data_IF_154247824710
#
_entry.id   IF_154247824710
#
_cell.length_a   1.000
_cell.length_b   1.000
_cell.length_c   1.000
_cell.angle_alpha   90.00
_cell.angle_beta   90.00
_cell.angle_gamma   90.00
#
_symmetry.space_group_name_H-M   'P 1'
#
loop_
_entity.id
_entity.type
_entity.pdbx_description
1 polymer ?
#
# COMPACT_ATOMS: atom_id res chain seq x y z
N UNK A 1 -22.43 -14.51 -6.39
CA UNK A 1 -22.69 -13.07 -5.05
C UNK A 1 -23.50 -13.67 -4.11
N UNK A 2 -22.87 -13.88 -2.73
CA UNK A 2 -23.88 -14.60 -2.14
C UNK A 2 -24.26 -13.55 -0.93
N UNK A 3 -23.82 -12.51 -0.82
CA UNK A 3 -23.28 -11.42 0.26
C UNK A 3 -23.39 -9.85 -0.13
N UNK A 4 -24.22 -9.17 -0.48
CA UNK A 4 -24.11 -7.68 -0.96
C UNK A 4 -23.90 -6.70 -0.08
N UNK A 5 -23.12 -6.09 -0.73
CA UNK A 5 -22.74 -4.47 0.17
C UNK A 5 -23.76 -3.64 -0.17
N UNK A 6 -24.41 -3.38 0.66
CA UNK A 6 -25.26 -2.07 0.39
C UNK A 6 -25.71 -1.07 1.56
N UNK A 7 -24.62 -0.39 1.27
CA UNK A 7 -24.06 0.61 2.08
C UNK A 7 -25.25 1.92 2.58
N UNK A 8 -26.25 2.10 1.55
CA UNK A 8 -27.52 2.84 1.53
C UNK A 8 -28.66 2.36 1.15
N UNK A 9 -29.93 2.58 1.09
CA UNK A 9 -31.06 1.72 0.88
C UNK A 9 -31.00 0.14 0.88
N UNK A 10 -30.18 0.15 2.16
CA UNK A 10 -30.50 -1.22 2.42
C UNK A 10 -32.18 -2.12 2.63
N UNK A 11 -32.97 -1.06 3.29
CA UNK A 11 -34.44 -1.56 3.78
C UNK A 11 -34.88 -1.91 2.29
N UNK A 12 -35.06 -1.30 0.93
CA UNK A 12 -35.21 -0.68 0.04
C UNK A 12 -34.67 -2.45 -1.19
N UNK A 13 -33.50 -2.42 -0.58
CA UNK A 13 -32.88 -4.04 -1.30
C UNK A 13 -33.69 -5.39 -0.62
N UNK A 14 -34.01 -5.06 0.68
CA UNK A 14 -34.38 -6.10 1.55
C UNK A 14 -35.86 -6.55 0.57
N UNK A 15 -36.36 -5.40 0.82
CA UNK A 15 -38.25 -5.58 -0.11
C UNK A 15 -37.98 -5.86 -1.34
N UNK A 16 -36.91 -5.12 -2.00
CA UNK A 16 -37.29 -5.42 -3.58
C UNK A 16 -36.80 -7.31 -3.65
N UNK A 17 -36.00 -7.53 -3.05
CA UNK A 17 -35.14 -9.17 -3.09
C UNK A 17 -36.20 -9.83 -2.67
N UNK A 18 -36.94 -9.90 -1.29
CA UNK A 18 -37.92 -10.36 -0.72
C UNK A 18 -39.25 -10.40 -1.84
N UNK A 19 -39.73 -9.12 -2.88
CA UNK A 19 -40.71 -9.15 -3.94
C UNK A 19 -40.18 -10.10 -4.88
N UNK A 20 -39.27 -10.26 -5.39
CA UNK A 20 -38.74 -10.51 -6.50
C UNK A 20 -38.81 -12.14 -6.31
N UNK A 21 -38.50 -12.62 -5.01
CA UNK A 21 -38.49 -13.92 -4.58
C UNK A 21 -40.05 -14.37 -4.79
N UNK A 22 -40.80 -13.70 -4.50
CA UNK A 22 -42.25 -13.81 -4.24
C UNK A 22 -42.77 -14.17 -5.47
N UNK A 23 -42.14 -13.42 -6.24
CA UNK A 23 -42.83 -13.21 -8.07
C UNK A 23 -41.99 -14.27 -8.79
N UNK A 24 -41.42 -15.01 -8.09
CA UNK A 24 -40.61 -15.71 -8.98
C UNK A 24 -39.42 -15.69 -9.53
N UNK A 25 -38.55 -14.45 -9.91
CA UNK A 25 -37.46 -13.67 -10.51
C UNK A 25 -36.48 -14.21 -9.69
N UNK A 26 -36.34 -14.33 -9.16
CA UNK A 26 -35.33 -15.58 -7.98
C UNK A 26 -35.77 -16.85 -7.56
N UNK A 27 -35.01 -17.40 -7.56
CA UNK A 27 -35.66 -18.71 -6.98
C UNK A 27 -35.52 -19.21 -5.71
N UNK A 28 -36.26 -19.26 -4.94
CA UNK A 28 -35.87 -19.76 -3.51
C UNK A 28 -34.47 -20.25 -3.16
N UNK A 29 -34.45 -21.49 -4.12
CA UNK A 29 -32.81 -21.89 -4.03
C UNK A 29 -31.70 -21.47 -4.00
N UNK A 30 -31.91 -20.27 -4.89
CA UNK A 30 -30.67 -19.50 -4.88
C UNK A 30 -30.48 -18.58 -3.34
N UNK A 31 -31.20 -18.43 -2.94
CA UNK A 31 -31.50 -17.75 -1.45
C UNK A 31 -31.04 -19.07 -0.38
N UNK A 32 -31.82 -20.05 -0.61
CA UNK A 32 -31.14 -21.17 0.30
C UNK A 32 -29.76 -21.67 0.10
N UNK A 33 -28.86 -21.60 -1.07
CA UNK A 33 -27.84 -21.61 -1.67
C UNK A 33 -26.80 -20.77 -1.09
N UNK A 34 -27.13 -19.08 -1.47
CA UNK A 34 -26.31 -18.14 -0.34
C UNK A 34 -26.01 -18.44 0.94
N UNK A 35 -27.30 -18.45 1.50
CA UNK A 35 -27.14 -18.22 3.00
C UNK A 35 -26.97 -19.59 3.34
N UNK A 36 -26.66 -20.89 3.46
CA UNK A 36 -26.29 -21.82 3.27
C UNK A 36 -24.42 -21.62 3.58
N UNK A 37 -23.85 -20.69 2.65
CA UNK A 37 -23.12 -20.67 1.75
C UNK A 37 -22.41 -19.64 3.15
N UNK A 38 -23.19 -18.44 3.79
CA UNK A 38 -22.98 -17.52 5.20
C UNK A 38 -23.03 -18.50 5.77
N UNK A 39 -23.55 -18.77 6.43
CA UNK A 39 -23.93 -20.05 7.42
C UNK A 39 -22.58 -20.41 8.36
N UNK A 40 -22.03 -21.67 6.80
CA UNK A 40 -21.32 -22.36 6.62
C UNK A 40 -19.88 -21.21 7.25
N UNK A 41 -19.59 -19.94 6.77
CA UNK A 41 -18.39 -19.47 6.82
C UNK A 41 -18.27 -18.69 8.26
N UNK A 42 -19.77 -18.79 8.99
CA UNK A 42 -19.94 -18.02 10.29
C UNK A 42 -19.93 -19.21 11.22
N UNK A 43 -20.05 -20.26 10.40
CA UNK A 43 -20.40 -21.30 11.71
C UNK A 43 -18.40 -21.86 11.94
N UNK A 44 -17.70 -21.92 10.75
CA UNK A 44 -16.20 -22.20 11.02
C UNK A 44 -15.89 -21.53 11.67
N UNK A 45 -16.03 -20.12 12.00
CA UNK A 45 -15.68 -19.16 12.51
C UNK A 45 -15.98 -18.95 14.39
N UNK A 46 -16.90 -19.88 14.48
CA UNK A 46 -17.25 -19.91 15.65
C UNK A 46 -18.03 -19.13 16.16
N UNK A 47 -18.83 -18.91 15.45
CA UNK A 47 -19.85 -17.34 15.65
C UNK A 47 -21.36 -18.12 16.58
N UNK A 48 -21.86 -19.67 16.39
CA UNK A 48 -22.31 -20.26 16.87
C UNK A 48 -22.00 -20.06 18.36
N UNK A 49 -21.05 -20.66 18.76
CA UNK A 49 -20.41 -21.10 20.14
C UNK A 49 -20.48 -20.09 21.07
N UNK A 50 -21.29 -19.13 21.05
CA UNK A 50 -21.49 -17.53 21.56
C UNK A 50 -20.42 -17.43 22.55
N UNK A 51 -18.98 -17.37 22.24
CA UNK A 51 -18.05 -17.11 23.11
C UNK A 51 -17.79 -15.62 22.62
N UNK A 52 -17.58 -14.86 23.73
CA UNK A 52 -17.82 -13.16 23.70
C UNK A 52 -16.78 -12.97 22.98
N UNK A 53 -16.42 -11.66 21.96
CA UNK A 53 -15.50 -11.55 21.20
C UNK A 53 -13.79 -11.15 21.89
N UNK A 54 -13.93 -10.66 23.23
CA UNK A 54 -12.67 -10.87 24.22
C UNK A 54 -12.43 -11.57 24.70
N UNK A 55 -13.20 -12.52 24.79
CA UNK A 55 -12.85 -14.43 24.86
C UNK A 55 -12.25 -15.42 23.35
N UNK A 56 -12.45 -14.79 22.74
CA UNK A 56 -12.01 -15.38 21.18
C UNK A 56 -10.49 -15.34 21.02
N UNK A 57 -10.15 -16.08 20.33
CA UNK A 57 -8.53 -16.78 20.07
C UNK A 57 -7.74 -15.38 19.42
N UNK A 58 -6.75 -14.52 20.14
CA UNK A 58 -6.07 -13.62 19.91
C UNK A 58 -6.94 -12.74 20.22
N UNK A 59 -7.88 -11.94 20.65
CA UNK A 59 -8.37 -11.53 21.78
C UNK A 59 -7.56 -10.90 22.64
N UNK A 60 -7.71 -9.38 22.33
CA UNK A 60 -6.78 -8.26 23.17
C UNK A 60 -5.14 -9.01 23.20
N UNK A 61 -4.58 -9.60 21.82
CA UNK A 61 -3.24 -9.88 21.98
C UNK A 61 -2.51 -9.12 21.03
N UNK A 62 -2.16 -7.38 21.46
CA UNK A 62 -1.31 -6.67 20.55
C UNK A 62 -0.32 -6.81 20.30
N UNK A 63 0.66 -7.79 20.87
CA UNK A 63 1.77 -8.29 20.36
C UNK A 63 2.14 -9.34 19.19
N UNK A 64 0.64 -9.58 18.38
CA UNK A 64 0.85 -10.05 17.15
C UNK A 64 0.70 -9.20 15.86
N UNK A 65 0.49 -7.99 16.18
CA UNK A 65 0.22 -6.77 15.41
C UNK A 65 1.95 -6.16 15.19
N UNK A 66 1.98 -6.40 14.04
CA UNK A 66 3.57 -5.56 13.64
C UNK A 66 4.20 -6.93 14.19
N UNK A 67 4.56 -8.32 14.60
CA UNK A 67 5.20 -8.78 15.48
C UNK A 67 6.31 -9.15 14.65
N UNK A 68 7.37 -9.64 14.67
CA UNK A 68 9.02 -9.89 13.91
C UNK A 68 8.10 -10.79 12.62
N UNK A 69 7.64 -11.80 12.66
CA UNK A 69 7.55 -12.80 11.55
C UNK A 69 6.47 -11.90 10.89
N UNK A 70 5.13 -11.25 11.27
CA UNK A 70 4.78 -10.45 10.55
C UNK A 70 5.39 -9.24 9.56
N UNK A 71 5.98 -9.10 10.04
CA UNK A 71 6.95 -7.84 9.22
C UNK A 71 8.00 -8.44 8.45
N UNK A 72 8.46 -9.91 8.16
CA UNK A 72 9.15 -10.81 7.81
C UNK A 72 8.25 -11.08 6.28
N UNK A 73 7.20 -11.63 6.88
CA UNK A 73 6.36 -11.57 5.81
C UNK A 73 5.86 -10.60 4.76
N UNK A 74 5.55 -9.45 5.22
CA UNK A 74 5.68 -7.65 4.51
C UNK A 74 6.87 -7.77 3.95
N UNK A 75 7.93 -7.59 4.41
CA UNK A 75 9.23 -7.68 3.55
C UNK A 75 9.35 -8.39 2.62
N UNK A 76 9.19 -9.58 2.37
CA UNK A 76 9.13 -11.13 1.78
C UNK A 76 8.02 -10.97 0.14
N UNK A 77 6.93 -10.38 0.96
CA UNK A 77 5.61 -9.58 -0.22
C UNK A 77 6.24 -8.65 -0.69
N UNK A 78 6.81 -7.37 -0.38
CA UNK A 78 8.22 -6.51 -0.79
C UNK A 78 8.42 -7.09 -2.04
N UNK A 79 9.84 -7.62 -1.72
CA UNK A 79 10.38 -7.92 -2.73
C UNK A 79 10.56 -8.84 -3.82
N UNK A 80 9.08 -9.52 -3.40
CA UNK A 80 8.67 -10.45 -4.68
C UNK A 80 7.68 -9.77 -5.38
N UNK A 81 7.35 -8.13 -5.33
CA UNK A 81 6.37 -7.83 -5.54
C UNK A 81 7.33 -6.51 -6.77
N UNK A 82 8.59 -6.27 -6.58
CA UNK A 82 9.40 -5.43 -7.67
C UNK A 82 10.02 -6.12 -8.75
N UNK A 83 9.39 -5.28 -9.54
CA UNK A 83 9.56 -5.21 -11.28
C UNK A 83 10.89 -4.66 -11.87
N UNK A 84 11.87 -5.03 -12.37
CA UNK A 84 13.01 -4.34 -12.73
C UNK A 84 12.43 -3.93 -14.39
N UNK A 85 12.34 -2.85 -14.74
CA UNK A 85 11.31 -2.52 -15.98
C UNK A 85 13.01 -2.53 -16.81
N UNK A 86 14.04 -1.98 -16.52
CA UNK A 86 15.27 -1.55 -17.21
C UNK A 86 16.29 -1.76 -16.43
N UNK A 87 17.07 -2.36 -17.19
CA UNK A 87 19.07 -1.82 -16.26
C UNK A 87 19.92 -2.08 -17.67
N UNK A 88 19.79 -1.11 -18.14
CA UNK A 88 21.00 -0.60 -19.54
C UNK A 88 22.55 -0.57 -18.38
N UNK A 89 23.27 -1.29 -19.87
CA UNK A 89 24.59 -1.60 -19.31
C UNK A 89 24.78 -1.80 -17.97
N UNK A 90 24.44 -3.00 -17.46
CA UNK A 90 24.04 -3.57 -16.23
C UNK A 90 24.45 -2.56 -14.95
N UNK A 91 23.86 -1.18 -14.44
CA UNK A 91 23.78 -0.56 -13.89
C UNK A 91 23.62 -0.61 -12.18
N UNK A 92 22.32 -1.77 -12.13
CA UNK A 92 22.58 -2.50 -10.69
C UNK A 92 23.29 -4.06 -10.97
N UNK A 93 23.28 -4.63 -9.86
CA UNK A 93 23.19 -3.82 -8.57
C UNK A 93 24.42 -3.07 -8.09
N UNK A 94 23.92 -2.12 -7.84
CA UNK A 94 24.67 -0.62 -7.85
C UNK A 94 26.19 -1.12 -6.53
N UNK A 95 27.23 -0.63 -6.45
CA UNK A 95 28.17 -0.77 -5.43
C UNK A 95 27.61 0.11 -3.79
N UNK A 96 27.66 -1.10 -3.04
CA UNK A 96 27.09 -0.48 -1.28
C UNK A 96 27.81 0.70 -1.01
N UNK A 97 29.39 0.57 -1.09
CA UNK A 97 30.27 1.51 -1.00
C UNK A 97 30.29 3.04 -1.73
N UNK A 98 28.79 3.50 -2.30
CA UNK A 98 29.08 4.59 -2.98
C UNK A 98 28.50 5.66 -2.10
N UNK A 99 28.85 7.09 -3.22
CA UNK A 99 28.05 8.19 -2.65
C UNK A 99 26.83 8.40 -3.45
N UNK A 100 25.68 8.03 -2.35
CA UNK A 100 24.42 8.23 -3.54
C UNK A 100 23.78 9.39 -2.30
N UNK A 101 23.03 10.03 -3.72
CA UNK A 101 21.97 11.07 -3.58
C UNK A 101 20.62 9.83 -3.70
N UNK A 102 19.86 10.61 -2.90
CA UNK A 102 18.19 9.91 -2.68
C UNK A 102 17.44 11.20 -2.50
N UNK A 103 16.75 11.14 -4.21
CA UNK A 103 16.21 12.40 -4.51
C UNK A 103 13.97 11.73 -4.77
N UNK A 104 13.21 12.67 -5.00
CA UNK A 104 12.14 12.63 -5.27
C UNK A 104 11.08 12.69 -4.15
N UNK A 105 9.90 12.76 -4.30
CA UNK A 105 8.83 13.19 -3.16
C UNK A 105 8.84 11.80 -2.49
N UNK A 106 9.25 10.27 -2.93
CA UNK A 106 8.96 9.13 -2.40
C UNK A 106 9.74 9.29 -1.59
N UNK A 107 11.05 9.28 -1.81
CA UNK A 107 12.13 8.91 -1.42
C UNK A 107 12.37 8.92 0.16
N UNK A 108 11.77 9.55 1.50
CA UNK A 108 11.58 9.67 2.68
C UNK A 108 9.66 9.95 2.63
N UNK A 109 8.58 9.25 2.60
CA UNK A 109 7.47 9.27 2.65
C UNK A 109 6.93 7.61 2.88
N UNK A 110 6.46 6.96 3.80
CA UNK A 110 6.01 6.14 4.42
C UNK A 110 4.62 5.93 3.67
N UNK A 111 4.01 7.29 3.92
CA UNK A 111 2.33 7.77 3.29
C UNK A 111 2.45 7.13 2.18
N UNK A 112 3.13 7.70 1.10
CA UNK A 112 2.91 7.07 -0.04
C UNK A 112 3.78 5.92 -0.30
N UNK A 113 4.42 5.06 0.51
CA UNK A 113 4.62 3.36 0.04
C UNK A 113 3.43 2.50 0.57
N UNK A 114 2.84 3.15 1.49
CA UNK A 114 1.56 2.70 2.48
C UNK A 114 0.27 2.70 1.50
N UNK A 115 -0.08 3.74 1.04
CA UNK A 115 -1.18 3.84 -0.20
C UNK A 115 -2.36 4.16 0.28
N UNK A 116 -3.69 4.21 -0.22
CA UNK A 116 -4.68 4.47 -0.05
C UNK A 116 -5.48 3.72 0.75
N UNK A 117 -6.25 3.64 2.22
CA UNK A 117 -6.91 2.97 3.07
C UNK A 117 -6.09 2.46 3.77
N UNK A 118 -5.03 3.79 4.27
CA UNK A 118 -4.16 3.09 4.82
C UNK A 118 -4.17 4.07 6.31
N UNK A 119 -4.68 4.04 7.62
CA UNK A 119 -4.55 4.89 8.54
C UNK A 119 -5.82 5.90 8.41
N UNK A 120 -6.50 6.41 6.94
CA UNK A 120 -7.54 6.74 6.59
C UNK A 120 -8.04 6.46 5.10
N UNK A 121 -9.54 7.01 4.71
CA UNK A 121 -9.61 6.37 3.73
C UNK A 121 -8.90 6.66 2.72
N UNK A 122 -8.45 8.11 2.10
CA UNK A 122 -7.50 8.51 1.21
C UNK A 122 -6.19 7.74 1.57
N UNK A 123 -5.88 7.65 2.48
CA UNK A 123 -4.07 7.18 3.00
C UNK A 123 -3.53 8.64 3.11
N UNK A 124 -4.12 9.57 2.59
CA UNK A 124 -3.44 10.99 2.83
C UNK A 124 -3.45 12.14 4.14
N UNK A 125 -2.22 12.66 4.32
CA UNK A 125 -2.01 13.28 5.25
C UNK A 125 -1.10 12.62 6.24
N UNK A 126 -0.99 11.53 6.08
CA UNK A 126 0.49 10.76 6.79
C UNK A 126 1.18 11.32 6.69
N UNK A 127 1.96 11.34 7.94
CA UNK A 127 3.45 11.63 8.16
C UNK A 127 4.74 10.10 8.84
N UNK A 128 5.77 10.19 8.19
CA UNK A 128 6.45 8.94 8.65
C UNK A 128 6.26 8.70 10.52
N UNK A 129 6.09 9.42 11.10
CA UNK A 129 5.56 9.34 12.68
C UNK A 129 4.73 8.24 12.67
N UNK A 130 3.62 8.22 11.94
CA UNK A 130 1.92 7.54 12.00
C UNK A 130 2.39 6.12 11.97
N UNK A 131 3.60 5.90 11.10
CA UNK A 131 4.42 4.38 11.11
C UNK A 131 5.26 4.17 12.01
N UNK A 132 4.53 3.26 13.12
CA UNK A 132 5.83 3.13 14.35
C UNK A 132 6.91 2.02 14.25
N UNK A 133 7.77 1.83 13.47
CA UNK A 133 8.87 0.65 12.85
C UNK A 133 8.76 0.07 11.93
N UNK A 134 8.12 1.02 10.70
CA UNK A 134 8.44 1.12 9.30
C UNK A 134 9.38 1.76 9.21
N UNK A 135 10.12 1.87 7.44
CA UNK A 135 11.24 2.01 7.00
C UNK A 135 10.82 2.84 5.57
N UNK A 136 11.55 3.65 5.42
CA UNK A 136 11.36 4.78 4.88
C UNK A 136 12.09 3.95 3.38
N UNK A 137 12.09 3.98 2.06
CA UNK A 137 12.78 3.99 1.23
C UNK A 137 14.65 4.43 1.33
N UNK A 138 14.45 6.04 1.79
CA UNK A 138 15.71 6.63 1.76
C UNK A 138 16.47 6.01 3.45
N UNK A 139 15.83 5.30 4.30
CA UNK A 139 16.17 4.43 5.82
C UNK A 139 16.91 3.18 5.35
N UNK A 140 16.48 2.92 4.77
CA UNK A 140 17.00 1.43 3.93
C UNK A 140 17.99 1.46 3.13
N UNK A 141 18.56 2.58 2.28
CA UNK A 141 19.13 2.75 1.55
C UNK A 141 20.26 3.32 2.20
N UNK A 142 20.42 4.29 3.31
CA UNK A 142 21.16 5.20 4.06
C UNK A 142 21.68 3.54 4.61
N UNK A 143 21.08 2.76 5.54
CA UNK A 143 21.56 1.51 6.37
C UNK A 143 22.50 0.80 5.61
N UNK A 144 21.68 0.28 4.10
CA UNK A 144 22.87 -0.68 3.62
C UNK A 144 24.40 -0.03 3.17
N UNK A 145 24.28 1.45 2.53
CA UNK A 145 25.36 2.10 1.85
C UNK A 145 26.10 2.52 3.35
N UNK A 146 25.87 2.66 4.27
CA UNK A 146 26.45 3.31 5.26
C UNK A 146 27.25 1.79 5.89
N UNK A 147 26.49 0.76 5.94
CA UNK A 147 26.88 -0.70 6.56
C UNK A 147 27.92 -1.02 5.85
N UNK A 148 28.33 -0.67 4.32
CA UNK A 148 29.01 -1.08 3.24
C UNK A 148 30.45 0.38 3.19
N UNK A 149 30.50 1.34 3.95
CA UNK A 149 31.24 2.40 4.10
C UNK A 149 31.17 3.89 3.47
N UNK A 150 30.01 3.38 2.56
CA UNK A 150 29.49 4.69 1.94
C UNK A 150 28.81 5.65 1.76
N UNK A 151 28.15 6.55 1.40
CA UNK A 151 27.56 7.40 2.36
C UNK A 151 26.20 8.09 1.60
N UNK A 152 25.38 8.53 2.06
CA UNK A 152 24.43 8.76 1.55
C UNK A 152 23.57 10.10 1.73
N UNK A 153 22.81 10.91 1.05
CA UNK A 153 22.20 12.06 1.35
C UNK A 153 20.69 12.26 0.76
N UNK A 154 19.89 13.01 1.90
CA UNK A 154 18.37 12.71 1.35
C UNK A 154 18.16 14.18 0.25
N UNK A 155 18.02 14.73 -0.67
CA UNK A 155 16.97 15.57 -1.31
C UNK A 155 16.42 15.81 -2.09
N UNK A 156 15.01 15.83 -1.23
CA UNK A 156 13.73 15.60 -2.56
C UNK A 156 13.58 16.49 -3.86
N UNK A 157 14.17 17.43 -3.86
CA UNK A 157 14.53 18.34 -5.22
C UNK A 157 15.81 18.00 -5.97
N UNK A 158 16.62 16.82 -5.70
CA UNK A 158 17.86 16.23 -6.00
C UNK A 158 18.71 17.66 -6.45
N UNK A 159 18.98 18.45 -5.36
CA UNK A 159 19.95 19.62 -4.96
C UNK A 159 21.49 18.55 -4.45
N UNK A 160 22.82 19.43 -4.57
CA UNK A 160 23.67 18.66 -4.45
C UNK A 160 24.60 19.30 -4.60
N UNK A 161 25.76 19.70 -4.00
CA UNK A 161 27.11 20.68 -4.14
C UNK A 161 27.85 19.96 -5.11
N UNK A 162 28.21 20.95 -5.79
CA UNK A 162 29.50 20.40 -7.00
C UNK A 162 30.94 20.06 -6.39
N UNK A 163 30.92 20.63 -5.23
CA UNK A 163 32.02 19.77 -4.43
C UNK A 163 31.69 18.57 -4.11
N UNK A 164 30.59 18.14 -3.76
CA UNK A 164 30.04 16.92 -3.30
C UNK A 164 29.09 16.20 -4.14
N UNK A 165 29.87 15.56 -5.52
CA UNK A 165 29.22 15.46 -6.38
C UNK A 165 28.95 13.67 -6.01
N UNK A 166 27.50 13.09 -6.30
CA UNK A 166 27.50 11.46 -6.20
C UNK A 166 27.77 10.79 -7.14
N UNK A 167 28.20 9.67 -6.92
CA UNK A 167 28.11 8.57 -7.57
C UNK A 167 27.02 7.93 -8.61
N UNK A 168 26.25 8.34 -7.64
CA UNK A 168 24.98 7.43 -8.51
C UNK A 168 23.39 8.31 -7.54
N UNK A 169 22.22 9.23 -8.38
CA UNK A 169 21.34 9.35 -7.84
C UNK A 169 20.07 8.27 -8.19
N UNK A 170 19.41 7.99 -6.43
CA UNK A 170 18.10 6.88 -6.57
C UNK A 170 17.00 8.27 -6.69
N UNK A 171 16.29 7.82 -7.64
CA UNK A 171 15.06 8.93 -7.45
C UNK A 171 13.60 8.38 -7.15
N UNK A 172 13.03 8.55 -6.33
CA UNK A 172 11.76 7.99 -5.62
C UNK A 172 11.06 9.00 -5.76
N UNK A 173 9.57 8.59 -7.02
CA UNK A 173 8.61 9.22 -7.07
C UNK A 173 7.22 8.14 -7.07
N UNK A 174 6.18 8.64 -7.02
CA UNK A 174 4.77 7.93 -7.15
C UNK A 174 3.87 8.78 -7.51
N UNK A 175 2.54 8.36 -7.61
CA UNK A 175 0.88 9.24 -7.24
C UNK A 175 1.40 9.05 -5.54
N UNK A 176 0.58 10.55 -5.05
CA UNK A 176 0.16 10.28 -3.71
C UNK A 176 -1.30 9.48 -3.60
N UNK A 177 -0.93 8.99 -1.95
CA UNK A 177 -2.32 8.19 -2.07
C UNK A 177 -3.48 8.39 -2.43
N UNK A 178 -4.80 7.84 -3.26
CA UNK A 178 -6.02 7.84 -2.94
C UNK A 178 -6.79 6.56 -2.65
N UNK A 179 -7.90 6.35 -2.84
CA UNK A 179 -8.63 5.53 -2.96
C UNK A 179 -10.30 6.24 -3.48
N UNK A 180 -11.37 5.09 -3.41
CA UNK A 180 -12.72 5.38 -3.73
C UNK A 180 -12.90 7.03 -4.46
N UNK A 181 -13.30 7.40 -5.40
CA UNK A 181 -13.93 9.21 -6.25
C UNK A 181 -12.49 10.00 -5.98
N UNK A 182 -11.56 10.02 -5.26
CA UNK A 182 -10.35 10.59 -5.77
C UNK A 182 -9.53 10.18 -6.86
N UNK A 183 -9.68 8.86 -6.51
CA UNK A 183 -9.25 7.29 -7.62
C UNK A 183 -9.87 7.45 -8.94
N UNK A 184 -10.52 8.07 -8.92
CA UNK A 184 -11.70 7.81 -10.37
C UNK A 184 -11.45 8.96 -11.56
N UNK A 185 -10.20 8.75 -12.22
CA UNK A 185 -9.83 9.64 -13.25
C UNK A 185 -10.38 9.31 -14.64
N UNK A 186 -10.37 10.40 -15.33
CA UNK A 186 -10.85 10.21 -16.53
C UNK A 186 -9.31 10.01 -17.64
N UNK A 187 -8.38 9.69 -17.04
CA UNK A 187 -6.96 10.09 -18.01
C UNK A 187 -5.96 9.27 -16.48
N UNK A 188 -5.34 8.42 -16.83
CA UNK A 188 -4.04 7.87 -16.63
C UNK A 188 -2.66 8.13 -16.89
N UNK A 189 -2.61 9.57 -17.62
CA UNK A 189 -1.40 10.04 -17.75
C UNK A 189 -0.88 10.75 -16.15
N UNK A 190 0.76 10.44 -16.09
CA UNK A 190 1.17 10.97 -14.73
C UNK A 190 1.73 12.49 -14.54
N UNK A 191 1.34 12.92 -13.96
CA UNK A 191 1.57 13.97 -14.15
C UNK A 191 1.12 15.19 -14.93
N UNK A 192 -0.18 15.08 -15.11
CA UNK A 192 -0.76 15.67 -16.60
C UNK A 192 -0.18 16.86 -16.85
N UNK A 193 -0.10 17.86 -15.86
CA UNK A 193 -0.12 19.10 -15.79
C UNK A 193 1.26 19.77 -15.69
N UNK A 194 2.53 18.87 -14.72
CA UNK A 194 3.75 19.62 -14.23
C UNK A 194 4.70 19.15 -14.81
N UNK A 195 4.69 17.59 -15.07
CA UNK A 195 5.57 16.82 -14.86
C UNK A 195 7.09 16.92 -14.12
N UNK A 196 6.35 17.37 -13.32
CA UNK A 196 7.56 18.04 -12.37
C UNK A 196 8.80 16.85 -12.03
N UNK A 197 8.25 15.44 -11.40
CA UNK A 197 9.03 14.10 -11.80
C UNK A 197 10.21 13.81 -12.74
N UNK A 198 9.53 14.10 -13.91
CA UNK A 198 10.38 14.13 -15.12
C UNK A 198 11.46 15.06 -15.15
N UNK A 199 11.06 16.36 -14.89
CA UNK A 199 11.66 17.88 -14.76
C UNK A 199 13.27 16.97 -13.36
N UNK A 200 12.50 16.66 -12.84
CA UNK A 200 13.55 16.31 -11.69
C UNK A 200 14.63 15.40 -12.38
N UNK A 201 14.49 13.95 -13.21
CA UNK A 201 14.89 13.29 -13.59
C UNK A 201 16.04 13.82 -15.01
N UNK A 202 15.64 15.07 -15.34
CA UNK A 202 16.06 15.60 -16.76
C UNK A 202 17.66 16.55 -15.89
N UNK A 203 17.16 17.28 -14.62
CA UNK A 203 18.21 17.81 -14.19
C UNK A 203 19.38 17.19 -13.45
N UNK A 204 19.01 15.53 -13.00
CA UNK A 204 19.82 14.78 -12.72
C UNK A 204 20.91 13.63 -13.73
N UNK A 205 20.62 14.31 -14.57
CA UNK A 205 21.19 13.54 -16.05
C UNK A 205 22.01 14.13 -16.58
N UNK A 206 23.48 13.97 -15.54
CA UNK A 206 24.27 14.71 -15.97
C UNK A 206 25.45 14.29 -17.18
#
# INVERSE_FOLDING_TARGET
VDMMMVPADWQAFIQNTIAQVQNGSIPMSRIDDAVTRILRVKMRAGFQDKVKPSSRLHANNSSLIGSTAHRDIARQAVRESLVLLKNSDSILPLAANSNVLVAGSGANNIGMQSGGWTLSWQGTGNSNSDFPGATSIYSGIESLVNAAGGTTRLSANGSFSSTNRPDVAIVVFGESPYAEGVGDLNNIEYQAGNKSDLALLESLRG
#
